data_IF_344237521398
#
_entry.id   IF_344237521398
#
_cell.length_a   1.000
_cell.length_b   1.000
_cell.length_c   1.000
_cell.angle_alpha   90.00
_cell.angle_beta   90.00
_cell.angle_gamma   90.00
#
_symmetry.space_group_name_H-M   'P 1'
#
loop_
_entity.id
_entity.type
_entity.pdbx_description
1 polymer ?
#
# COMPACT_ATOMS: atom_id res chain seq x y z
N UNK A 1 18.37 -10.31 -32.06
CA UNK A 1 17.08 -9.62 -31.99
C UNK A 1 16.14 -8.91 -30.26
N UNK A 2 17.13 -7.73 -30.12
CA UNK A 2 16.72 -7.45 -28.98
C UNK A 2 15.29 -6.94 -28.93
N UNK A 3 14.36 -7.75 -28.28
CA UNK A 3 12.69 -7.26 -28.09
C UNK A 3 12.56 -6.24 -27.30
N UNK A 4 12.24 -4.54 -28.07
CA UNK A 4 11.57 -3.83 -27.43
C UNK A 4 10.77 -3.82 -26.48
N UNK A 5 10.61 -4.33 -25.24
CA UNK A 5 9.32 -4.06 -24.45
C UNK A 5 8.71 -2.94 -24.46
N UNK A 6 7.63 -2.90 -25.49
CA UNK A 6 6.53 -2.62 -25.28
C UNK A 6 5.99 -2.31 -24.03
N UNK A 7 6.14 -0.86 -23.19
CA UNK A 7 5.61 -0.57 -21.92
C UNK A 7 4.32 -0.20 -22.17
N UNK A 8 3.38 -1.59 -21.50
CA UNK A 8 1.79 -1.37 -21.78
C UNK A 8 1.75 -0.41 -20.93
N UNK A 9 0.66 0.66 -20.97
CA UNK A 9 0.63 1.55 -20.07
C UNK A 9 -0.96 1.11 -19.34
N UNK A 10 -0.86 1.08 -17.85
CA UNK A 10 -2.15 0.31 -16.81
C UNK A 10 -2.80 1.75 -16.15
N UNK A 11 -4.09 1.30 -16.10
CA UNK A 11 -4.64 2.04 -15.30
C UNK A 11 -4.40 1.70 -13.89
N UNK A 12 -4.37 3.02 -12.76
CA UNK A 12 -3.94 2.56 -11.49
C UNK A 12 -4.80 2.03 -10.50
N UNK A 13 -5.96 1.92 -10.96
CA UNK A 13 -6.62 1.15 -10.44
C UNK A 13 -6.28 -0.73 -10.58
N UNK A 14 -6.15 -0.93 -11.76
CA UNK A 14 -5.93 -2.20 -11.81
C UNK A 14 -4.11 -2.72 -11.37
N UNK A 15 -3.15 -1.70 -10.75
CA UNK A 15 -2.37 -1.77 -9.89
C UNK A 15 -2.68 -2.02 -8.50
N UNK A 16 -3.87 -1.83 -8.02
CA UNK A 16 -4.60 -2.20 -6.62
C UNK A 16 -4.91 -3.09 -7.33
N UNK A 17 -5.64 -3.47 -7.65
CA UNK A 17 -6.40 -5.00 -8.32
C UNK A 17 -5.15 -5.82 -8.05
N UNK A 18 -3.89 -5.80 -8.89
CA UNK A 18 -2.99 -6.55 -8.99
C UNK A 18 -2.45 -6.84 -7.17
N UNK A 19 -2.33 -5.96 -6.44
CA UNK A 19 -1.88 -5.95 -5.04
C UNK A 19 -2.62 -6.81 -4.40
N UNK A 20 -4.11 -6.86 -4.56
CA UNK A 20 -5.00 -6.96 -3.58
C UNK A 20 -4.87 -8.89 -4.10
N UNK A 21 -5.18 -9.11 -5.49
CA UNK A 21 -5.26 -10.43 -5.85
C UNK A 21 -3.99 -10.95 -5.05
N UNK A 22 -2.98 -10.70 -5.75
CA UNK A 22 -1.63 -11.42 -5.37
C UNK A 22 -1.10 -11.04 -4.17
N UNK A 23 -1.82 -10.65 -2.94
CA UNK A 23 -2.06 -10.64 -1.36
C UNK A 23 -0.59 -9.98 -1.72
N UNK A 24 -0.14 -8.72 -2.40
CA UNK A 24 1.23 -8.18 -1.56
C UNK A 24 1.87 -7.90 -0.86
N UNK A 25 2.36 -7.48 -0.40
CA UNK A 25 2.89 -6.48 1.01
C UNK A 25 3.11 -5.37 0.53
N UNK A 26 2.51 -4.00 1.11
CA UNK A 26 2.33 -2.85 0.24
C UNK A 26 2.70 -1.90 1.56
N UNK A 27 3.26 -0.43 1.32
CA UNK A 27 3.61 0.10 2.35
C UNK A 27 2.66 1.03 2.17
N UNK A 28 1.95 2.10 2.93
CA UNK A 28 1.07 2.76 2.31
C UNK A 28 1.53 4.25 2.90
N UNK A 29 2.02 5.42 2.56
CA UNK A 29 2.51 6.35 3.01
C UNK A 29 0.82 7.36 3.43
N UNK A 30 1.12 8.28 4.34
CA UNK A 30 0.39 9.18 5.42
C UNK A 30 0.11 10.16 4.44
N UNK A 31 -0.66 11.44 4.30
CA UNK A 31 -1.05 12.43 3.87
C UNK A 31 -0.46 13.60 4.96
N UNK A 32 -0.95 13.48 6.18
CA UNK A 32 -0.16 14.49 6.89
C UNK A 32 0.65 13.92 7.98
N UNK A 33 1.37 12.49 7.90
CA UNK A 33 1.99 12.20 8.62
C UNK A 33 3.09 11.34 8.21
N UNK A 34 3.88 12.30 7.56
CA UNK A 34 5.67 11.62 6.46
C UNK A 34 6.38 11.19 7.73
N UNK A 35 6.09 11.27 8.69
CA UNK A 35 7.15 9.90 9.90
C UNK A 35 6.74 8.70 10.21
N UNK A 36 5.50 8.20 10.06
CA UNK A 36 4.58 7.35 9.68
C UNK A 36 4.13 6.38 8.75
N UNK A 37 4.40 5.07 8.31
CA UNK A 37 3.64 4.00 7.10
C UNK A 37 2.92 3.33 8.07
N UNK A 38 2.07 2.92 7.24
CA UNK A 38 1.22 1.94 7.35
C UNK A 38 1.19 0.66 6.38
N UNK A 39 2.18 -0.35 6.81
CA UNK A 39 2.35 -1.74 6.34
C UNK A 39 1.17 -2.43 6.05
N UNK A 40 1.25 -3.63 5.03
CA UNK A 40 0.42 -4.50 5.12
C UNK A 40 -0.41 -4.92 3.84
N UNK A 41 -0.97 -5.96 4.18
CA UNK A 41 -1.88 -6.85 3.13
C UNK A 41 -3.19 -6.11 2.34
N UNK A 42 -3.58 -5.53 1.29
CA UNK A 42 -4.56 -5.65 0.56
C UNK A 42 -5.51 -6.14 0.45
N UNK A 43 -6.75 -6.38 1.25
CA UNK A 43 -7.48 -7.06 1.20
C UNK A 43 -8.92 -6.54 0.75
N UNK A 44 -9.18 -5.47 0.08
CA UNK A 44 -10.60 -4.75 -0.31
C UNK A 44 -10.33 -3.22 -0.46
N UNK A 45 -10.74 -2.61 -1.84
CA UNK A 45 -10.99 -1.44 -2.04
C UNK A 45 -12.37 -0.90 -2.10
N UNK A 46 -12.47 0.23 -2.41
CA UNK A 46 -14.01 1.15 -3.09
C UNK A 46 -13.79 2.03 -3.95
N UNK A 47 -14.81 2.63 -4.53
CA UNK A 47 -14.85 4.01 -5.01
C UNK A 47 -14.16 4.61 -4.85
N UNK A 48 -13.93 5.14 -3.18
CA UNK A 48 -13.32 6.28 -2.78
C UNK A 48 -12.10 5.67 -2.34
N UNK A 49 -11.32 4.74 -2.57
CA UNK A 49 -9.94 4.73 -2.56
C UNK A 49 -9.76 4.29 -0.41
N UNK A 50 -10.94 3.36 -0.14
CA UNK A 50 -10.93 3.19 1.34
C UNK A 50 -10.08 1.88 0.66
N UNK A 51 -9.42 1.59 2.08
CA UNK A 51 -8.88 0.36 1.76
C UNK A 51 -8.69 -0.43 3.13
N UNK A 52 -9.11 -1.65 3.33
CA UNK A 52 -9.00 -2.85 3.97
C UNK A 52 -7.84 -3.35 3.92
N UNK A 53 -6.75 -3.07 5.23
CA UNK A 53 -5.79 -4.05 4.90
C UNK A 53 -5.81 -4.87 6.59
N UNK A 54 -5.37 -5.86 5.94
CA UNK A 54 -4.81 -7.21 7.12
C UNK A 54 -3.61 -7.13 7.69
N UNK A 55 -3.19 -7.59 8.69
CA UNK A 55 -1.98 -7.84 8.97
C UNK A 55 -1.32 -6.51 8.80
N UNK A 56 -2.04 -5.30 9.44
CA UNK A 56 -1.55 -3.82 9.92
C UNK A 56 -0.64 -3.42 10.44
N UNK A 57 0.71 -2.73 10.35
CA UNK A 57 1.63 -2.28 10.95
C UNK A 57 2.01 -1.40 10.97
N UNK A 58 2.33 -0.07 12.00
CA UNK A 58 2.86 1.40 12.28
C UNK A 58 4.35 1.03 11.74
N UNK A 59 4.79 1.86 10.89
CA UNK A 59 6.07 1.70 10.72
C UNK A 59 6.97 2.93 10.60
N UNK A 60 7.76 3.60 11.77
CA UNK A 60 8.38 4.70 11.99
C UNK A 60 9.30 5.10 11.37
N UNK A 61 9.65 5.46 10.31
CA UNK A 61 10.89 6.05 9.48
C UNK A 61 11.79 6.37 10.45
N UNK A 62 11.97 7.70 10.63
CA UNK A 62 12.90 8.52 11.91
C UNK A 62 13.33 7.99 13.05
N UNK A 63 12.31 7.37 13.79
CA UNK A 63 12.93 7.04 15.07
C UNK A 63 12.30 5.46 15.30
N UNK A 64 13.89 4.80 15.55
CA UNK A 64 13.72 3.41 15.91
C UNK A 64 12.39 2.94 17.15
N UNK A 65 11.11 3.14 16.53
CA UNK A 65 10.23 3.21 17.49
C UNK A 65 9.83 1.50 17.18
N UNK A 66 9.04 0.72 18.41
CA UNK A 66 9.23 -0.36 17.82
C UNK A 66 7.45 -0.66 16.69
N UNK A 67 7.73 -1.46 16.07
CA UNK A 67 6.88 -1.67 14.88
C UNK A 67 5.53 -2.25 15.51
N UNK A 68 4.09 -1.23 15.71
CA UNK A 68 2.72 -1.52 15.97
C UNK A 68 1.88 -2.67 15.46
N UNK A 69 1.41 -3.61 16.24
CA UNK A 69 0.35 -4.67 15.19
C UNK A 69 -0.67 -3.69 15.39
N UNK A 70 -1.81 -3.43 14.48
CA UNK A 70 -2.68 -3.05 14.11
C UNK A 70 -4.04 -3.81 14.04
N UNK A 71 -3.42 -5.36 13.54
CA UNK A 71 -4.21 -6.20 12.96
C UNK A 71 -5.00 -6.06 11.50
N UNK A 72 -6.18 -6.30 11.85
CA UNK A 72 -7.10 -5.52 10.38
C UNK A 72 -7.83 -4.38 10.63
N UNK A 73 -7.83 -3.50 9.32
CA UNK A 73 -7.93 -1.87 9.67
C UNK A 73 -8.61 -1.48 8.27
N UNK A 74 -9.74 -0.60 8.10
CA UNK A 74 -10.40 0.61 6.92
C UNK A 74 -9.33 1.52 7.14
N UNK A 75 -8.25 1.54 6.09
CA UNK A 75 -7.53 2.94 6.02
C UNK A 75 -8.59 3.98 5.30
N UNK A 76 -8.86 5.27 5.48
CA UNK A 76 -9.19 5.88 4.65
C UNK A 76 -8.67 6.70 3.24
N UNK A 77 -9.49 6.85 2.05
CA UNK A 77 -8.54 6.86 0.78
C UNK A 77 -8.34 8.78 0.74
N UNK A 78 -8.53 9.73 1.73
CA UNK A 78 -8.17 11.00 1.69
C UNK A 78 -6.61 10.96 3.00
N UNK A 79 -6.57 9.62 3.77
CA UNK A 79 -4.94 9.93 4.07
C UNK A 79 -4.50 9.10 2.90
N UNK A 80 -4.47 8.34 2.05
CA UNK A 80 -3.44 7.85 1.67
C UNK A 80 -3.05 9.17 0.15
N UNK A 81 -1.30 9.11 0.40
CA UNK A 81 -0.88 9.32 -0.58
C UNK A 81 0.05 8.92 -1.42
N UNK A 82 0.67 7.58 -1.61
CA UNK A 82 1.18 6.22 -1.95
C UNK A 82 1.17 5.32 -1.66
N UNK A 83 0.72 4.28 -2.49
CA UNK A 83 0.51 2.79 -2.70
C UNK A 83 2.11 2.39 -3.23
N UNK A 84 2.86 1.46 -2.22
CA UNK A 84 4.04 1.07 -2.67
C UNK A 84 4.04 -0.40 -2.30
N UNK A 85 4.54 -1.04 -3.67
CA UNK A 85 4.98 -2.79 -3.62
C UNK A 85 6.29 -2.74 -2.55
N UNK A 86 6.37 -3.49 -1.45
CA UNK A 86 7.58 -3.42 -0.51
C UNK A 86 8.12 -4.71 -0.79
N UNK A 87 9.54 -4.90 -2.03
CA UNK A 87 10.38 -5.63 -2.64
C UNK A 87 10.98 -6.35 -1.56
N UNK A 88 10.59 -7.56 -1.13
CA UNK A 88 11.68 -8.36 -0.50
C UNK A 88 13.15 -8.59 -0.99
#
# INVERSE_FOLDING_TARGET
>A
MSQRQQRVMVQPINVIFKNLQQKSHVCIWLYDNVEMRIEGRIIGFDEFMNVVIDEAVEVYIKEAKPRRELGRILLKGDNITLIQQVQS
#
